data_IF_981523536221
#
_entry.id   IF_981523536221
#
_cell.length_a   1.000
_cell.length_b   1.000
_cell.length_c   1.000
_cell.angle_alpha   90.00
_cell.angle_beta   90.00
_cell.angle_gamma   90.00
#
_symmetry.space_group_name_H-M   'P 1'
#
loop_
_entity.id
_entity.type
_entity.pdbx_description
1 polymer ?
#
# COMPACT_ATOMS: atom_id res chain seq x y z
N UNK A 1 -7.19 6.41 14.24
CA UNK A 1 -6.35 5.24 12.60
C UNK A 1 -6.17 4.27 13.96
N UNK A 2 -4.97 3.73 14.64
CA UNK A 2 -4.46 2.79 15.84
C UNK A 2 -6.66 1.76 16.52
N UNK A 3 -7.28 2.41 17.21
CA UNK A 3 -8.74 2.06 17.39
C UNK A 3 -8.95 1.25 16.41
N UNK A 4 -9.59 2.16 14.70
CA UNK A 4 -9.96 1.52 13.64
C UNK A 4 -9.30 0.08 13.06
N UNK A 5 -8.05 0.53 13.31
CA UNK A 5 -6.83 -0.42 12.62
C UNK A 5 -7.26 -1.85 13.67
N UNK A 6 -7.35 -2.15 14.76
CA UNK A 6 -7.42 -3.43 15.49
C UNK A 6 -9.21 -3.65 15.63
N UNK A 7 -9.59 -2.70 15.98
CA UNK A 7 -11.33 -3.36 15.84
C UNK A 7 -11.72 -4.25 14.31
N UNK A 8 -10.77 -3.40 13.02
CA UNK A 8 -11.20 -4.36 12.26
C UNK A 8 -10.22 -5.07 11.90
N UNK A 9 -9.64 -5.65 12.04
CA UNK A 9 -8.26 -6.67 11.85
C UNK A 9 -7.80 -6.00 10.64
N UNK A 10 -7.21 -5.01 10.66
CA UNK A 10 -6.62 -4.29 9.81
C UNK A 10 -5.13 -4.76 9.57
N UNK A 11 -4.23 -5.32 8.55
CA UNK A 11 -3.04 -5.97 8.42
C UNK A 11 -2.03 -5.22 7.72
N UNK A 12 -2.57 -4.43 6.93
CA UNK A 12 -2.08 -3.69 5.58
C UNK A 12 -1.85 -1.91 5.32
N UNK A 13 -1.30 -1.16 5.69
CA UNK A 13 -1.19 0.21 5.30
C UNK A 13 -0.62 0.14 4.04
N UNK A 14 -1.98 0.83 3.36
CA UNK A 14 -1.26 1.42 1.72
C UNK A 14 -0.81 2.67 2.10
N UNK A 15 0.05 3.42 0.91
CA UNK A 15 0.47 4.64 0.66
C UNK A 15 0.71 5.24 -1.07
N UNK A 16 1.04 6.08 -1.65
CA UNK A 16 0.80 6.42 -2.61
C UNK A 16 2.29 6.62 -2.99
N UNK A 17 2.87 6.76 -4.31
CA UNK A 17 4.23 7.11 -4.78
C UNK A 17 4.80 8.64 -4.47
N UNK A 18 3.89 9.54 -4.67
CA UNK A 18 4.12 11.05 -4.72
C UNK A 18 4.95 11.51 -3.18
N UNK A 19 4.30 10.48 -2.12
CA UNK A 19 3.97 11.43 -0.83
C UNK A 19 5.11 10.54 0.34
N UNK A 20 5.77 11.14 1.11
CA UNK A 20 6.70 10.43 1.95
C UNK A 20 6.35 9.12 3.04
N UNK A 21 6.45 7.98 2.86
CA UNK A 21 5.58 6.94 3.77
C UNK A 21 5.74 7.09 5.30
N UNK A 22 6.60 7.96 5.86
CA UNK A 22 6.90 8.00 6.50
C UNK A 22 6.09 8.26 8.15
N UNK A 23 4.80 8.38 7.98
CA UNK A 23 3.22 8.68 8.87
C UNK A 23 2.71 7.34 8.53
N UNK A 24 3.23 6.53 7.62
CA UNK A 24 2.39 5.45 7.22
C UNK A 24 3.02 4.11 7.92
N UNK A 25 4.60 4.29 7.83
CA UNK A 25 5.09 3.47 8.65
C UNK A 25 5.37 3.19 10.38
N UNK A 26 5.45 4.37 10.50
CA UNK A 26 5.22 5.04 12.23
C UNK A 26 4.01 4.08 13.03
N UNK A 27 2.78 4.43 11.57
CA UNK A 27 1.67 4.38 12.38
C UNK A 27 1.54 2.61 12.46
N UNK A 28 2.30 1.88 11.31
CA UNK A 28 2.25 0.65 11.07
C UNK A 28 2.94 0.06 11.98
N UNK A 29 4.52 0.74 12.07
CA UNK A 29 5.17 -0.16 13.32
C UNK A 29 4.83 -0.16 14.74
N UNK A 30 4.08 0.83 15.15
CA UNK A 30 3.10 0.91 16.81
C UNK A 30 2.47 -0.61 16.43
N UNK A 31 1.57 -0.73 15.25
CA UNK A 31 0.67 -1.52 15.52
C UNK A 31 1.35 -3.31 14.75
N UNK A 32 2.51 -3.24 14.94
CA UNK A 32 2.80 -4.60 13.82
C UNK A 32 1.74 -4.87 12.56
N UNK A 33 1.69 -3.66 12.17
CA UNK A 33 1.36 -3.97 10.70
C UNK A 33 2.04 -4.15 9.33
N UNK A 34 1.80 -4.64 8.52
CA UNK A 34 2.73 -4.37 7.18
C UNK A 34 2.42 -2.92 6.43
N UNK A 35 3.39 -2.25 5.54
CA UNK A 35 3.52 -1.60 4.50
C UNK A 35 2.97 -2.01 3.07
N UNK A 36 2.87 -1.14 2.28
CA UNK A 36 2.57 -1.22 1.12
C UNK A 36 2.45 -0.21 0.14
N UNK A 37 2.59 -0.26 -1.28
CA UNK A 37 2.26 1.25 -2.23
C UNK A 37 1.30 0.73 -2.92
N UNK A 38 0.60 1.40 -3.24
CA UNK A 38 -0.73 1.50 -3.88
C UNK A 38 -0.30 2.60 -5.20
N UNK A 39 -0.16 2.74 -6.29
CA UNK A 39 0.00 3.77 -7.22
C UNK A 39 -1.03 4.39 -7.68
N UNK A 40 -1.44 5.53 -7.19
CA UNK A 40 -3.03 6.13 -7.96
C UNK A 40 -2.80 6.60 -9.47
N UNK A 41 -2.17 6.24 -9.84
CA UNK A 41 -1.71 6.44 -11.80
C UNK A 41 -1.70 8.28 -11.95
N UNK A 42 -1.75 8.89 -11.24
CA UNK A 42 -1.72 10.32 -11.51
C UNK A 42 -0.62 11.17 -12.21
N UNK A 43 0.44 9.94 -12.19
CA UNK A 43 1.20 10.17 -13.44
C UNK A 43 2.29 8.83 -13.08
N UNK A 44 2.76 8.22 -14.75
CA UNK A 44 3.66 7.33 -14.18
C UNK A 44 5.23 7.67 -13.64
N UNK A 45 5.49 7.65 -12.85
CA UNK A 45 7.08 7.99 -12.73
C UNK A 45 7.83 6.82 -12.64
N UNK A 46 9.69 7.77 -12.11
CA UNK A 46 10.22 6.07 -11.71
C UNK A 46 10.10 5.49 -10.58
N UNK A 47 8.85 6.23 -9.58
CA UNK A 47 8.79 5.49 -8.76
C UNK A 47 7.57 4.41 -8.64
N UNK A 48 6.84 4.28 -9.41
CA UNK A 48 6.08 3.66 -10.26
C UNK A 48 6.25 1.91 -10.44
N UNK A 49 5.25 1.00 -9.64
CA UNK A 49 6.27 -0.46 -10.01
C UNK A 49 5.20 -0.88 -11.54
N UNK A 50 6.21 -0.03 -12.39
CA UNK A 50 5.57 -0.55 -13.67
C UNK A 50 5.52 0.59 -14.67
N UNK A 51 5.83 0.74 -16.24
CA UNK A 51 5.98 1.53 -17.13
C UNK A 51 4.48 1.93 -18.03
N UNK A 52 3.59 1.32 -17.79
CA UNK A 52 2.27 1.46 -18.45
C UNK A 52 1.56 1.10 -17.18
N UNK A 53 -0.14 1.83 -17.57
CA UNK A 53 -1.43 1.99 -16.95
C UNK A 53 -1.65 -0.16 -16.09
N UNK A 54 -1.45 -0.78 -17.55
CA UNK A 54 -1.79 -2.10 -17.10
C UNK A 54 -0.75 -2.88 -15.97
N UNK A 55 1.03 -2.22 -16.19
CA UNK A 55 1.71 -2.96 -15.32
C UNK A 55 1.44 -2.68 -13.95
N UNK A 56 1.30 -1.43 -13.68
CA UNK A 56 0.58 -0.62 -12.50
C UNK A 56 -0.30 -0.91 -11.84
N UNK A 57 -1.00 -1.59 -12.43
CA UNK A 57 -2.40 -1.95 -12.13
C UNK A 57 -2.18 -3.36 -11.91
N UNK A 58 -1.51 -4.46 -12.57
CA UNK A 58 -1.06 -5.83 -12.06
C UNK A 58 -0.18 -5.65 -10.89
N UNK A 59 0.74 -4.45 -10.71
CA UNK A 59 1.35 -4.24 -9.42
C UNK A 59 0.64 -4.11 -8.68
N UNK A 60 -0.45 -3.11 -8.36
CA UNK A 60 -1.83 -2.74 -7.21
C UNK A 60 -2.02 -3.98 -6.65
N UNK A 61 -2.66 -4.87 -8.13
CA UNK A 61 -3.72 -5.96 -7.55
C UNK A 61 -2.40 -7.17 -7.03
N UNK A 62 -1.53 -7.56 -7.12
CA UNK A 62 -0.33 -8.49 -6.42
C UNK A 62 -0.50 -7.75 -5.06
N UNK A 63 -0.46 -6.52 -5.07
CA UNK A 63 -0.30 -5.82 -3.34
C UNK A 63 -1.67 -5.99 -2.52
N UNK A 64 -3.08 -5.74 -3.64
CA UNK A 64 -4.23 -6.30 -2.47
C UNK A 64 -4.17 -7.55 -2.37
N UNK A 65 -3.50 -8.59 -3.51
CA UNK A 65 -3.81 -10.03 -3.65
C UNK A 65 -3.04 -10.36 -2.11
N UNK A 66 -1.52 -10.15 -1.86
CA UNK A 66 -0.78 -10.13 -0.51
C UNK A 66 -1.60 -9.66 0.51
N UNK A 67 -2.03 -8.16 0.90
CA UNK A 67 -2.42 -8.06 1.58
C UNK A 67 -3.79 -8.88 2.27
N UNK A 68 -4.97 -9.01 1.80
CA UNK A 68 -5.58 -9.94 1.73
C UNK A 68 -5.55 -11.82 1.63
N UNK A 69 -4.47 -11.70 1.37
CA UNK A 69 -4.06 -13.56 1.78
C UNK A 69 -4.51 -14.38 0.73
N UNK A 70 -4.86 -13.90 -1.00
CA UNK A 70 -5.94 -14.48 -1.82
C UNK A 70 -4.51 -15.34 -2.52
N UNK A 71 -4.96 -16.95 -2.98
CA UNK A 71 -4.24 -17.73 -3.48
C UNK A 71 -4.12 -17.67 -5.14
#
# INVERSE_FOLDING_TARGET
VQKIARENGVTTIFFETLVSPAVSESIAGDLGLKTDVLDPLEGITADSKGTNYLEVMQANGTSLKAANQCS
#
